data_IF_201158807168
#
_entry.id   IF_201158807168
#
_cell.length_a   1.000
_cell.length_b   1.000
_cell.length_c   1.000
_cell.angle_alpha   90.00
_cell.angle_beta   90.00
_cell.angle_gamma   90.00
#
_symmetry.space_group_name_H-M   'P 1'
#
loop_
_entity.id
_entity.type
_entity.pdbx_description
1 polymer ?
#
# COMPACT_ATOMS: atom_id res chain seq x y z
N UNK A 1 -25.41 28.88 -24.36
CA UNK A 1 -24.42 28.79 -24.28
C UNK A 1 -23.58 29.36 -25.57
N UNK A 2 -24.48 28.07 -26.35
CA UNK A 2 -23.66 27.67 -27.87
C UNK A 2 -24.09 29.36 -28.64
N UNK A 3 -24.90 30.15 -28.06
CA UNK A 3 -25.36 31.67 -29.19
C UNK A 3 -24.42 32.24 -28.66
N UNK A 4 -23.39 32.62 -27.08
CA UNK A 4 -23.04 33.30 -26.93
C UNK A 4 -21.53 33.56 -27.48
N UNK A 5 -20.80 32.20 -27.46
CA UNK A 5 -20.04 31.69 -28.70
C UNK A 5 -19.63 32.71 -29.89
N UNK A 6 -21.05 32.54 -30.79
CA UNK A 6 -20.81 32.81 -31.97
C UNK A 6 -21.28 34.71 -31.82
N UNK A 7 -21.86 35.73 -31.08
CA UNK A 7 -21.99 36.53 -30.80
C UNK A 7 -20.48 37.28 -30.70
N UNK A 8 -19.22 36.43 -30.11
CA UNK A 8 -18.04 36.89 -29.86
C UNK A 8 -17.01 37.38 -30.75
N UNK A 9 -17.59 35.97 -31.61
CA UNK A 9 -16.55 35.66 -32.40
C UNK A 9 -16.86 37.03 -33.84
N UNK A 10 -18.53 37.09 -33.91
CA UNK A 10 -18.80 37.70 -34.61
C UNK A 10 -18.38 39.54 -34.93
N UNK A 11 -18.57 39.83 -33.72
CA UNK A 11 -18.65 41.38 -33.22
C UNK A 11 -16.73 41.40 -32.91
N UNK A 12 -15.74 40.59 -33.34
CA UNK A 12 -14.24 41.28 -33.74
C UNK A 12 -13.84 41.21 -32.25
N UNK A 13 -14.32 40.84 -30.92
CA UNK A 13 -13.21 41.50 -29.82
C UNK A 13 -12.08 40.63 -29.95
N UNK A 14 -10.93 40.77 -30.51
CA UNK A 14 -9.85 40.19 -30.15
C UNK A 14 -9.23 39.68 -28.75
N UNK A 15 -9.26 39.84 -27.77
CA UNK A 15 -9.71 39.63 -26.37
C UNK A 15 -10.03 38.56 -25.92
N UNK A 16 -10.46 37.77 -26.25
CA UNK A 16 -11.67 36.84 -25.50
C UNK A 16 -11.34 35.76 -26.74
N UNK A 17 -10.28 35.35 -27.24
CA UNK A 17 -10.00 34.18 -28.11
C UNK A 17 -9.56 33.61 -27.43
N UNK A 18 -10.67 32.38 -26.90
CA UNK A 18 -10.54 31.53 -25.36
C UNK A 18 -9.15 30.27 -26.12
N UNK A 19 -8.15 30.53 -25.09
CA UNK A 19 -6.76 29.79 -25.07
C UNK A 19 -7.61 27.97 -25.44
N UNK A 20 -7.57 27.64 -26.57
CA UNK A 20 -7.94 26.17 -26.89
C UNK A 20 -6.61 25.70 -27.10
N UNK A 21 -5.83 24.89 -25.53
CA UNK A 21 -4.41 23.99 -25.61
C UNK A 21 -4.92 23.02 -26.19
N UNK A 22 -4.40 22.70 -27.14
CA UNK A 22 -3.77 21.55 -28.04
C UNK A 22 -3.42 20.57 -26.52
N UNK A 23 -4.85 20.22 -26.78
CA UNK A 23 -4.18 18.88 -25.94
C UNK A 23 -4.54 17.82 -26.88
N UNK A 24 -3.29 17.26 -27.35
CA UNK A 24 -3.41 16.46 -28.66
C UNK A 24 -3.71 14.61 -27.34
N UNK A 25 -4.97 14.15 -28.11
CA UNK A 25 -5.45 13.04 -27.78
C UNK A 25 -4.84 11.79 -28.27
N UNK A 26 -3.35 11.95 -27.31
CA UNK A 26 -2.67 10.52 -27.42
C UNK A 26 -3.37 9.62 -26.98
N UNK A 27 -3.59 7.79 -27.46
CA UNK A 27 -4.30 7.22 -27.71
C UNK A 27 -2.99 6.05 -27.08
N UNK A 28 -3.03 5.44 -26.19
CA UNK A 28 -2.02 4.23 -25.66
C UNK A 28 -2.65 3.31 -25.19
N UNK A 29 -1.82 1.85 -25.91
CA UNK A 29 -2.45 0.38 -25.88
C UNK A 29 -2.86 0.18 -24.22
N UNK A 30 -3.94 -0.48 -24.24
CA UNK A 30 -4.39 -0.78 -22.82
C UNK A 30 -3.53 -1.81 -22.09
N UNK A 31 -2.14 -1.80 -22.08
CA UNK A 31 -1.19 -2.68 -21.75
C UNK A 31 -1.23 -2.41 -20.22
N UNK A 32 -1.34 -3.44 -19.75
CA UNK A 32 -0.65 -3.39 -17.63
C UNK A 32 0.54 -4.17 -17.45
N UNK A 33 1.47 -3.31 -16.74
CA UNK A 33 2.62 -4.12 -16.10
C UNK A 33 2.57 -4.55 -14.39
N UNK A 34 3.07 -5.89 -14.47
CA UNK A 34 2.89 -6.26 -12.91
C UNK A 34 3.64 -5.82 -12.17
N UNK A 35 4.09 -4.80 -11.05
CA UNK A 35 4.76 -4.24 -10.30
C UNK A 35 5.12 -5.09 -9.33
N UNK A 36 6.18 -5.46 -8.60
CA UNK A 36 6.90 -6.40 -7.69
C UNK A 36 5.95 -6.23 -6.14
N UNK A 37 5.26 -5.41 -5.73
CA UNK A 37 3.76 -5.17 -4.97
C UNK A 37 2.72 -5.59 -5.15
N UNK A 38 2.35 -6.28 -6.31
CA UNK A 38 1.59 -7.17 -6.77
C UNK A 38 0.27 -5.72 -7.33
N UNK A 39 0.86 -4.58 -7.51
CA UNK A 39 -0.27 -3.51 -8.35
C UNK A 39 0.04 -3.65 -9.35
N UNK A 40 -0.48 -2.87 -10.71
CA UNK A 40 -1.01 -2.66 -11.77
C UNK A 40 -0.49 -1.50 -12.40
N UNK A 41 0.41 -1.14 -13.46
CA UNK A 41 0.26 -0.20 -13.68
C UNK A 41 0.31 0.44 -15.42
N UNK A 42 -0.09 1.15 -15.79
CA UNK A 42 -0.65 1.15 -17.46
C UNK A 42 0.49 2.48 -17.70
N UNK A 43 0.68 2.09 -19.86
CA UNK A 43 1.06 3.22 -19.92
C UNK A 43 0.52 4.68 -20.13
N UNK A 44 1.33 5.35 -20.45
CA UNK A 44 0.78 7.02 -19.91
C UNK A 44 2.05 7.88 -20.57
N UNK A 45 1.57 9.24 -21.14
CA UNK A 45 2.26 10.48 -21.49
C UNK A 45 2.40 10.53 -23.31
N UNK A 46 3.13 11.03 -23.66
CA UNK A 46 3.05 11.43 -24.98
C UNK A 46 3.73 10.50 -25.69
N UNK A 47 4.85 9.28 -25.56
CA UNK A 47 5.71 8.43 -25.71
C UNK A 47 5.16 7.22 -25.44
N UNK A 48 3.96 7.01 -24.54
CA UNK A 48 3.05 5.54 -24.00
C UNK A 48 3.97 5.30 -23.36
N UNK A 49 4.50 5.49 -22.31
CA UNK A 49 5.65 4.66 -21.33
C UNK A 49 5.22 4.19 -19.99
N UNK A 50 5.38 3.09 -19.36
CA UNK A 50 4.86 2.74 -18.11
C UNK A 50 5.46 3.62 -17.18
N UNK A 51 4.24 4.29 -16.60
CA UNK A 51 4.52 5.09 -15.32
C UNK A 51 5.80 4.22 -14.71
N UNK A 52 6.38 5.02 -13.62
CA UNK A 52 7.00 3.95 -12.58
C UNK A 52 6.15 3.78 -11.43
N UNK A 53 6.27 1.80 -11.59
CA UNK A 53 5.69 1.59 -10.10
C UNK A 53 5.61 2.41 -8.94
N UNK A 54 4.40 2.36 -8.28
CA UNK A 54 4.57 2.91 -6.99
C UNK A 54 5.67 2.20 -6.36
N UNK A 55 6.75 2.95 -5.77
CA UNK A 55 8.01 2.25 -4.78
C UNK A 55 6.78 2.78 -3.82
N UNK A 56 6.18 1.44 -3.39
CA UNK A 56 5.72 1.80 -2.12
C UNK A 56 6.93 2.12 -1.41
N UNK A 57 6.67 3.36 -0.70
CA UNK A 57 7.08 3.61 1.17
C UNK A 57 6.25 2.29 2.11
N UNK A 58 6.85 1.14 2.03
CA UNK A 58 6.53 0.81 2.91
C UNK A 58 6.70 1.59 3.91
N UNK A 59 6.12 2.07 4.76
CA UNK A 59 6.21 2.68 6.72
C UNK A 59 7.26 1.30 6.80
N UNK A 60 8.19 1.28 6.68
CA UNK A 60 9.24 -0.49 6.95
C UNK A 60 8.18 -1.50 7.47
N UNK A 61 7.81 -2.10 6.56
CA UNK A 61 7.17 -3.21 6.89
C UNK A 61 8.21 -4.37 7.19
N UNK A 62 8.74 -4.07 8.02
CA UNK A 62 9.50 -5.57 8.43
C UNK A 62 9.48 -7.01 8.52
N UNK A 63 9.79 -7.90 7.53
CA UNK A 63 8.92 -9.14 7.62
C UNK A 63 10.09 -9.69 9.15
N UNK A 64 9.27 -9.76 10.29
CA UNK A 64 9.83 -10.42 11.35
C UNK A 64 9.67 -12.00 12.16
N UNK A 65 10.20 -12.56 13.11
CA UNK A 65 9.67 -13.47 13.35
C UNK A 65 9.75 -13.55 15.00
N UNK A 66 8.73 -13.38 15.70
CA UNK A 66 8.30 -12.92 16.96
C UNK A 66 7.68 -14.36 17.95
N UNK A 67 8.20 -14.44 19.27
CA UNK A 67 8.25 -15.69 19.60
C UNK A 67 6.67 -15.50 20.76
N UNK A 68 5.87 -16.08 20.86
CA UNK A 68 4.59 -16.47 21.65
C UNK A 68 5.36 -17.16 22.79
N UNK A 69 4.08 -17.36 23.29
CA UNK A 69 3.74 -17.80 25.03
C UNK A 69 3.31 -19.48 24.43
N UNK A 70 3.79 -20.38 25.17
CA UNK A 70 3.23 -22.02 25.38
C UNK A 70 2.47 -22.04 26.43
N UNK A 71 1.92 -21.51 26.99
CA UNK A 71 0.43 -21.35 28.15
C UNK A 71 -0.69 -20.89 27.53
N UNK A 72 -2.27 -21.14 27.41
CA UNK A 72 -3.50 -20.97 27.23
C UNK A 72 -3.93 -19.60 28.56
N UNK A 73 -3.99 -18.45 27.37
CA UNK A 73 -4.24 -17.82 26.32
C UNK A 73 -2.53 -16.98 26.45
N UNK A 74 -2.15 -17.16 25.31
CA UNK A 74 -0.94 -16.77 24.78
C UNK A 74 -1.27 -15.06 24.48
N UNK A 75 -0.68 -14.08 25.25
CA UNK A 75 -1.07 -12.51 24.89
C UNK A 75 -0.15 -11.93 24.12
N UNK A 76 0.56 -12.57 23.11
CA UNK A 76 0.90 -12.42 22.22
C UNK A 76 0.04 -12.16 20.66
N UNK A 77 -0.36 -13.95 20.99
CA UNK A 77 -1.56 -14.30 19.61
C UNK A 77 -2.30 -13.60 19.54
N UNK A 78 -3.30 -13.23 21.07
CA UNK A 78 -4.32 -12.25 20.95
C UNK A 78 -3.98 -11.56 20.05
N UNK A 79 -3.19 -10.69 20.30
CA UNK A 79 -2.69 -9.39 20.14
C UNK A 79 -2.14 -8.97 18.54
N UNK A 80 -1.40 -9.84 17.96
CA UNK A 80 -0.99 -10.32 17.07
C UNK A 80 -2.95 -10.74 15.79
N UNK A 81 -3.23 -11.49 16.32
CA UNK A 81 -4.68 -11.11 15.56
C UNK A 81 -5.73 -10.31 15.64
N UNK A 82 -5.56 -9.62 16.48
CA UNK A 82 -6.30 -8.15 16.65
C UNK A 82 -5.62 -7.39 15.28
N UNK A 83 -4.24 -7.00 15.23
CA UNK A 83 -3.25 -6.16 15.02
C UNK A 83 -3.55 -6.80 13.34
N UNK A 84 -3.84 -7.98 13.22
CA UNK A 84 -3.94 -8.44 11.68
C UNK A 84 -5.61 -8.02 11.30
N UNK A 85 -6.93 -8.32 12.25
CA UNK A 85 -7.61 -8.03 11.49
C UNK A 85 -8.19 -6.12 11.53
N UNK A 86 -7.36 -5.85 12.18
CA UNK A 86 -7.58 -4.26 11.93
C UNK A 86 -6.35 -3.55 10.57
N UNK A 87 -5.72 -4.58 10.07
CA UNK A 87 -5.10 -4.36 8.91
C UNK A 87 -4.21 -3.63 9.02
N UNK A 88 -3.36 -3.48 10.49
CA UNK A 88 -1.94 -3.22 11.04
C UNK A 88 -1.38 -4.31 10.61
N UNK A 89 -0.62 -4.96 10.73
CA UNK A 89 0.09 -6.44 10.39
C UNK A 89 -0.60 -7.07 8.88
N UNK A 90 0.12 -7.60 8.16
CA UNK A 90 0.31 -8.98 7.05
C UNK A 90 1.09 -9.73 6.96
N UNK A 91 0.53 -10.48 6.21
CA UNK A 91 1.40 -11.76 6.18
C UNK A 91 1.63 -12.48 7.21
N UNK A 92 0.89 -13.06 8.31
CA UNK A 92 1.08 -13.75 9.49
C UNK A 92 0.98 -15.17 9.11
N UNK A 93 2.30 -15.88 9.82
CA UNK A 93 2.03 -17.12 9.64
C UNK A 93 2.33 -17.50 10.97
N UNK A 94 1.75 -18.60 11.72
CA UNK A 94 1.66 -18.99 12.60
C UNK A 94 2.84 -20.34 12.51
N UNK A 95 3.93 -21.11 13.23
CA UNK A 95 4.20 -22.18 12.86
C UNK A 95 3.85 -22.67 14.41
N UNK A 96 3.84 -23.77 14.34
CA UNK A 96 3.61 -25.17 15.75
C UNK A 96 5.16 -25.28 16.19
N UNK A 97 5.87 -24.40 17.01
CA UNK A 97 6.70 -24.91 17.92
C UNK A 97 6.10 -24.51 19.03
N UNK A 98 6.65 -25.20 20.22
CA UNK A 98 7.04 -24.64 21.44
C UNK A 98 8.08 -23.68 21.72
N UNK A 99 8.14 -22.55 21.80
CA UNK A 99 7.41 -21.43 21.75
C UNK A 99 6.84 -20.79 20.20
N UNK A 100 5.65 -20.72 20.25
CA UNK A 100 5.04 -20.75 19.09
C UNK A 100 5.87 -19.25 18.13
N UNK A 101 6.21 -19.52 17.17
CA UNK A 101 6.71 -19.06 16.38
C UNK A 101 6.13 -17.87 14.97
N UNK A 102 5.83 -16.53 15.38
CA UNK A 102 4.77 -15.78 14.18
C UNK A 102 5.35 -15.12 13.44
N UNK A 103 5.87 -15.77 12.16
CA UNK A 103 6.34 -14.56 11.26
C UNK A 103 5.05 -13.55 10.54
N UNK A 104 5.23 -12.44 10.51
CA UNK A 104 4.47 -11.25 10.84
C UNK A 104 5.21 -9.75 9.64
N UNK A 105 4.78 -9.73 8.79
CA UNK A 105 5.55 -7.34 8.70
C UNK A 105 4.59 -6.75 9.29
N UNK A 106 4.93 -5.90 9.88
CA UNK A 106 4.72 -4.69 10.65
C UNK A 106 5.53 -3.92 10.68
N UNK A 107 5.62 -2.83 11.26
CA UNK A 107 6.41 -1.44 11.73
C UNK A 107 7.46 -1.65 12.69
N UNK A 108 8.22 -1.29 13.00
CA UNK A 108 9.23 -0.99 14.00
C UNK A 108 8.46 -0.72 15.57
N UNK A 109 7.50 0.17 15.42
CA UNK A 109 7.20 0.53 16.60
C UNK A 109 5.85 -0.52 16.98
N UNK A 110 5.45 -1.14 16.26
CA UNK A 110 4.46 -2.52 16.69
C UNK A 110 5.36 -3.68 16.77
N UNK A 111 6.74 -3.54 16.50
CA UNK A 111 7.69 -4.44 16.80
C UNK A 111 8.08 -4.60 18.05
N UNK A 112 8.48 -3.74 18.44
CA UNK A 112 9.01 -2.99 19.87
C UNK A 112 7.71 -3.05 20.85
N UNK A 113 6.41 -2.79 20.48
CA UNK A 113 5.58 -2.82 20.94
C UNK A 113 5.28 -4.78 21.41
N UNK A 114 5.13 -5.15 20.51
CA UNK A 114 4.89 -7.03 20.81
C UNK A 114 5.91 -7.46 21.45
N UNK A 115 7.32 -7.19 21.49
CA UNK A 115 8.41 -7.46 21.96
C UNK A 115 8.25 -7.08 23.75
N UNK A 116 8.13 -5.80 24.01
CA UNK A 116 8.05 -5.20 25.41
C UNK A 116 6.43 -6.14 26.13
N UNK A 117 6.06 -6.82 25.52
CA UNK A 117 4.73 -7.57 25.72
C UNK A 117 5.57 -8.77 26.69
N UNK A 118 4.81 -9.47 28.19
CA UNK A 118 5.13 -10.13 29.00
C UNK A 118 5.08 -11.58 28.58
N UNK A 119 6.38 -12.36 27.94
CA UNK A 119 6.63 -13.88 28.13
C UNK A 119 6.87 -14.25 29.25
N UNK A 120 5.99 -15.36 29.02
CA UNK A 120 5.63 -16.12 30.30
C UNK A 120 7.14 -17.28 29.63
N UNK A 121 8.25 -17.37 30.24
CA UNK A 121 9.41 -17.78 29.78
C UNK A 121 8.62 -19.77 29.93
N UNK A 122 8.41 -20.48 29.10
CA UNK A 122 8.18 -21.94 29.20
C UNK A 122 9.30 -22.28 30.00
N UNK A 123 8.52 -23.26 30.61
CA UNK A 123 9.67 -23.55 32.09
C UNK A 123 10.75 -24.30 30.83
N UNK A 124 11.99 -24.32 31.58
CA UNK A 124 13.34 -24.54 30.70
C UNK A 124 13.13 -25.99 30.86
N UNK A 125 12.78 -26.67 29.82
CA UNK A 125 12.96 -28.33 30.09
C UNK A 125 14.28 -28.83 30.15
N UNK A 126 14.88 -28.81 31.53
CA UNK A 126 16.13 -29.64 32.10
C UNK A 126 16.10 -31.03 32.39
#
# INVERSE_FOLDING_TARGET
MKLILIVTVILGIPNLVFAIGDAELVMCTMDAKLCPDGSYVSRTGPNCEFTPCAKLMPEEFIDVTITGSAETPDPVLERVLELERKGIISNVIIMESFPVRIRMKATQKIIDELEAMPRIKSPTFR
#
